data_IF_056090733181
#
_entry.id   IF_056090733181
#
_cell.length_a   1.000
_cell.length_b   1.000
_cell.length_c   1.000
_cell.angle_alpha   90.00
_cell.angle_beta   90.00
_cell.angle_gamma   90.00
#
_symmetry.space_group_name_H-M   'P 1'
#
loop_
_entity.id
_entity.type
_entity.pdbx_description
1 polymer ?
#
# COMPACT_ATOMS: atom_id res chain seq x y z
N UNK A 1 11.36 1.71 5.52
CA UNK A 1 10.21 2.79 4.86
C UNK A 1 11.19 4.42 4.72
N UNK A 2 11.46 4.42 3.51
CA UNK A 2 11.95 5.59 2.81
C UNK A 2 11.34 6.73 3.62
N UNK A 3 12.01 7.49 4.58
CA UNK A 3 12.01 8.70 5.23
C UNK A 3 12.03 9.74 3.84
N UNK A 4 11.19 11.33 4.28
CA UNK A 4 11.27 12.11 3.31
C UNK A 4 12.82 12.67 3.55
N UNK A 5 13.35 12.71 1.98
CA UNK A 5 14.79 13.39 2.05
C UNK A 5 14.91 15.08 2.35
N UNK A 6 15.42 15.38 2.89
CA UNK A 6 15.44 17.03 3.36
C UNK A 6 17.18 17.24 2.22
N UNK A 7 16.81 18.65 1.96
CA UNK A 7 17.79 19.13 0.79
C UNK A 7 19.18 20.19 1.47
N UNK A 8 19.06 19.39 2.58
CA UNK A 8 20.28 20.08 3.65
C UNK A 8 20.85 18.27 4.22
N UNK A 9 20.96 17.57 4.07
CA UNK A 9 21.47 16.72 5.41
C UNK A 9 22.61 16.78 4.85
N UNK A 10 23.31 16.87 6.42
CA UNK A 10 24.51 16.61 6.86
C UNK A 10 25.30 15.54 6.57
N UNK A 11 26.77 15.55 6.01
CA UNK A 11 27.50 14.32 5.79
C UNK A 11 27.21 13.45 7.21
N UNK A 12 27.28 13.40 8.45
CA UNK A 12 27.33 13.25 9.51
C UNK A 12 25.71 13.89 10.39
N UNK A 13 25.11 12.95 11.37
CA UNK A 13 24.15 13.23 11.93
C UNK A 13 23.77 12.07 12.76
N UNK A 14 22.95 12.46 13.99
CA UNK A 14 22.59 11.63 14.83
C UNK A 14 21.37 11.11 14.43
N UNK A 15 21.60 9.92 14.77
CA UNK A 15 20.43 8.53 14.72
C UNK A 15 19.26 9.31 15.58
N UNK A 16 18.13 9.39 15.37
CA UNK A 16 16.99 9.47 16.23
C UNK A 16 15.95 8.90 15.50
N UNK A 17 15.32 8.24 16.92
CA UNK A 17 13.93 7.55 16.90
C UNK A 17 13.10 7.77 17.34
N UNK A 18 12.11 8.69 16.29
CA UNK A 18 11.01 9.51 16.76
C UNK A 18 9.68 8.24 17.77
N UNK A 19 9.38 8.32 18.77
CA UNK A 19 8.57 7.53 19.55
C UNK A 19 7.47 8.40 19.67
N UNK A 20 6.42 8.49 19.15
CA UNK A 20 5.29 9.66 19.47
C UNK A 20 4.52 9.23 20.60
N UNK A 21 3.97 7.99 20.54
CA UNK A 21 3.02 7.45 21.72
C UNK A 21 3.73 6.51 22.62
N UNK A 22 4.12 6.60 24.13
CA UNK A 22 4.39 5.20 24.85
C UNK A 22 6.09 4.64 24.82
N UNK A 23 6.22 4.06 25.65
CA UNK A 23 7.41 3.30 25.51
C UNK A 23 8.07 2.46 24.45
N UNK A 24 8.99 2.87 23.18
CA UNK A 24 9.48 2.12 22.52
C UNK A 24 10.67 1.07 22.71
N UNK A 25 10.13 0.16 22.69
CA UNK A 25 11.59 -0.94 22.95
C UNK A 25 11.96 -1.34 21.10
N UNK A 26 13.53 -0.43 20.89
CA UNK A 26 14.43 -1.00 19.76
C UNK A 26 15.31 -2.26 20.16
N UNK A 27 15.03 -3.58 19.27
CA UNK A 27 15.71 -4.48 19.50
C UNK A 27 16.14 -4.84 17.98
N UNK A 28 17.70 -5.68 17.75
CA UNK A 28 18.23 -5.67 16.71
C UNK A 28 18.04 -4.95 15.41
N UNK A 29 18.80 -3.56 15.86
CA UNK A 29 18.87 -2.44 15.08
C UNK A 29 20.22 -2.94 14.04
N UNK A 30 19.56 -2.62 12.67
CA UNK A 30 20.79 -3.61 11.29
C UNK A 30 20.56 -2.00 10.65
N UNK A 31 22.09 -1.80 10.18
CA UNK A 31 22.39 -0.72 9.47
C UNK A 31 23.32 -0.96 8.75
N UNK A 32 23.03 -0.96 7.03
CA UNK A 32 23.14 -0.56 5.82
C UNK A 32 23.51 -0.36 5.29
N UNK A 33 24.80 0.65 5.27
CA UNK A 33 24.87 1.54 4.31
C UNK A 33 24.49 1.38 3.26
N UNK A 34 23.74 2.82 2.48
CA UNK A 34 23.97 2.49 1.09
C UNK A 34 24.38 3.78 0.34
N UNK A 35 24.94 2.80 -0.81
CA UNK A 35 26.35 3.50 -1.80
C UNK A 35 25.59 4.14 -2.37
N UNK A 36 26.04 5.69 -2.59
CA UNK A 36 26.03 6.72 -3.84
C UNK A 36 26.50 5.80 -5.14
N UNK A 37 25.64 5.71 -5.72
CA UNK A 37 25.35 5.71 -6.99
C UNK A 37 25.63 6.77 -8.14
N UNK A 38 26.75 6.59 -8.82
CA UNK A 38 27.30 8.08 -9.21
C UNK A 38 26.92 7.49 -10.91
N UNK A 39 26.11 7.14 -11.74
CA UNK A 39 25.78 7.17 -13.08
C UNK A 39 25.31 8.54 -13.82
N UNK A 40 25.38 8.69 -15.59
CA UNK A 40 24.54 10.03 -15.93
C UNK A 40 24.53 9.65 -17.28
N UNK A 41 23.48 10.47 -17.48
CA UNK A 41 23.39 10.36 -18.88
C UNK A 41 24.34 11.76 -19.89
N UNK A 42 24.15 11.31 -20.81
CA UNK A 42 24.94 12.29 -21.93
C UNK A 42 24.71 11.95 -23.23
N UNK A 43 25.37 13.11 -24.34
CA UNK A 43 25.11 13.00 -25.00
C UNK A 43 23.28 13.15 -25.89
N UNK A 44 22.88 13.52 -24.88
CA UNK A 44 21.32 13.55 -24.37
C UNK A 44 20.78 14.38 -25.84
N UNK A 45 19.71 13.42 -26.49
CA UNK A 45 19.06 14.42 -27.23
C UNK A 45 17.87 14.35 -27.81
N UNK A 46 16.84 14.90 -27.82
CA UNK A 46 15.26 15.07 -28.08
C UNK A 46 14.75 15.17 -29.12
N UNK A 47 13.37 14.44 -29.42
CA UNK A 47 12.44 14.64 -30.63
C UNK A 47 11.12 14.23 -30.26
N UNK A 48 10.51 15.98 -30.60
CA UNK A 48 8.80 16.16 -29.85
C UNK A 48 8.15 16.12 -30.90
N UNK A 49 7.07 15.52 -30.83
CA UNK A 49 5.74 15.44 -32.35
C UNK A 49 4.71 15.86 -31.46
N UNK A 50 4.50 16.95 -31.61
CA UNK A 50 2.42 17.63 -31.27
C UNK A 50 1.64 16.71 -31.88
N UNK A 51 1.91 15.20 -31.72
CA UNK A 51 0.69 14.26 -32.01
C UNK A 51 0.79 12.94 -31.01
N UNK A 52 0.38 12.04 -30.59
CA UNK A 52 -0.02 10.95 -30.66
C UNK A 52 0.51 9.81 -31.44
N UNK A 53 1.65 8.65 -31.19
CA UNK A 53 2.32 8.01 -31.66
C UNK A 53 2.35 6.28 -31.32
N UNK A 54 2.11 5.58 -31.71
CA UNK A 54 2.21 3.88 -30.70
C UNK A 54 3.80 3.56 -30.99
N UNK A 55 4.40 4.00 -32.32
CA UNK A 55 5.78 3.55 -31.73
C UNK A 55 6.58 4.80 -32.03
N UNK A 56 8.29 4.67 -31.83
CA UNK A 56 9.29 5.82 -33.05
C UNK A 56 9.32 5.63 -34.35
N UNK A 57 8.27 4.67 -34.80
CA UNK A 57 8.56 4.58 -36.11
C UNK A 57 7.31 4.95 -36.73
N UNK A 58 6.57 5.15 -36.14
CA UNK A 58 4.89 5.83 -37.02
C UNK A 58 5.52 7.24 -36.43
N UNK A 59 5.76 7.69 -35.09
CA UNK A 59 6.01 9.30 -34.77
C UNK A 59 7.16 9.85 -36.23
N UNK A 60 8.47 9.46 -36.63
CA UNK A 60 9.55 9.30 -37.52
C UNK A 60 8.23 9.25 -39.03
N UNK A 61 7.52 9.32 -39.05
CA UNK A 61 6.97 9.48 -40.27
C UNK A 61 6.29 11.31 -40.59
N UNK A 62 6.34 11.65 -39.69
CA UNK A 62 6.33 12.92 -39.73
C UNK A 62 7.43 13.72 -39.22
N UNK A 63 7.90 15.12 -39.50
CA UNK A 63 9.14 15.79 -39.35
C UNK A 63 8.99 16.13 -37.80
N UNK A 64 9.74 16.30 -36.71
CA UNK A 64 9.29 16.35 -35.52
C UNK A 64 8.94 18.37 -35.58
N UNK A 65 8.53 18.11 -34.21
CA UNK A 65 7.84 19.80 -34.01
C UNK A 65 8.81 20.62 -33.27
N UNK A 66 10.18 19.97 -32.80
CA UNK A 66 11.37 20.52 -31.95
C UNK A 66 11.91 19.16 -32.01
N UNK A 67 13.12 19.59 -31.57
CA UNK A 67 14.23 18.73 -31.30
C UNK A 67 15.41 19.07 -31.10
N UNK A 68 16.48 18.79 -30.40
CA UNK A 68 17.98 19.06 -29.61
C UNK A 68 18.43 18.24 -29.06
N UNK A 69 19.35 19.21 -27.95
CA UNK A 69 20.25 18.61 -27.10
C UNK A 69 19.31 18.59 -25.74
N UNK A 70 18.91 17.63 -24.81
CA UNK A 70 18.64 17.79 -23.64
C UNK A 70 19.99 17.65 -22.23
N UNK A 71 19.55 18.27 -21.40
CA UNK A 71 20.69 18.09 -20.21
C UNK A 71 20.16 16.84 -19.43
N UNK A 72 19.42 16.31 -19.14
CA UNK A 72 18.17 15.78 -18.56
C UNK A 72 16.97 15.43 -19.15
N UNK A 73 16.12 14.13 -18.80
CA UNK A 73 14.70 13.70 -19.30
C UNK A 73 14.25 14.91 -18.56
N UNK A 74 13.18 15.49 -19.72
CA UNK A 74 12.35 16.21 -19.35
C UNK A 74 10.81 16.34 -20.08
N UNK A 75 9.84 16.39 -19.64
CA UNK A 75 8.58 15.87 -20.12
C UNK A 75 8.28 17.83 -20.49
N UNK A 76 8.49 19.14 -19.97
CA UNK A 76 8.37 19.98 -20.64
C UNK A 76 8.98 19.84 -22.11
N UNK A 77 10.03 19.56 -22.47
CA UNK A 77 9.93 19.50 -23.83
C UNK A 77 9.33 19.63 -24.81
N UNK A 78 7.95 18.96 -24.64
CA UNK A 78 6.71 18.90 -25.15
C UNK A 78 6.02 19.87 -24.82
N UNK A 79 5.70 20.74 -25.58
CA UNK A 79 4.81 22.00 -25.40
C UNK A 79 3.13 21.90 -25.54
N UNK A 80 2.71 20.49 -26.23
CA UNK A 80 1.67 20.47 -26.02
C UNK A 80 1.57 19.51 -24.65
N UNK A 81 -0.14 19.63 -24.27
CA UNK A 81 -0.43 19.01 -22.81
C UNK A 81 -0.85 17.60 -22.82
N UNK A 82 -1.81 17.83 -24.33
CA UNK A 82 -3.21 16.72 -24.21
C UNK A 82 -2.48 15.51 -25.09
N UNK A 83 -1.93 15.43 -26.30
CA UNK A 83 -1.37 14.24 -27.04
C UNK A 83 0.15 14.86 -27.81
N UNK A 84 1.18 14.05 -27.19
CA UNK A 84 2.25 14.21 -27.93
C UNK A 84 2.99 12.74 -27.67
N UNK A 85 4.31 12.97 -28.63
CA UNK A 85 4.97 11.87 -28.67
C UNK A 85 6.69 12.45 -28.46
N UNK A 86 6.88 12.12 -27.50
CA UNK A 86 8.17 12.37 -27.06
C UNK A 86 9.57 11.37 -26.69
N UNK A 87 10.90 11.29 -27.77
CA UNK A 87 11.76 9.88 -27.63
C UNK A 87 13.19 10.81 -27.10
N UNK A 88 13.82 10.76 -26.41
CA UNK A 88 14.92 10.43 -25.88
C UNK A 88 16.38 9.77 -26.37
N UNK A 89 16.97 10.09 -26.97
CA UNK A 89 18.23 8.84 -27.17
C UNK A 89 19.99 9.83 -27.29
N UNK A 90 20.64 9.09 -26.13
CA UNK A 90 21.83 8.87 -25.82
C UNK A 90 22.44 8.04 -25.31
N UNK A 91 23.22 8.34 -24.01
CA UNK A 91 24.40 7.55 -23.51
C UNK A 91 24.01 7.19 -22.21
N UNK A 92 23.81 5.73 -21.38
CA UNK A 92 24.10 5.84 -20.02
C UNK A 92 25.39 5.34 -19.78
N UNK A 93 25.95 6.14 -18.42
CA UNK A 93 27.13 5.65 -18.25
C UNK A 93 27.17 5.03 -16.85
N UNK A 94 27.21 4.07 -16.22
CA UNK A 94 27.29 3.23 -14.91
C UNK A 94 28.91 3.21 -14.63
N UNK A 95 28.99 3.18 -13.28
CA UNK A 95 30.26 2.85 -12.92
C UNK A 95 30.79 1.53 -12.84
N UNK A 96 30.48 0.60 -12.72
CA UNK A 96 30.59 -0.78 -12.52
C UNK A 96 29.35 -1.85 -12.84
N UNK A 97 29.74 -3.07 -12.77
CA UNK A 97 28.89 -4.61 -13.79
C UNK A 97 28.00 -4.54 -12.12
N UNK A 98 26.77 -4.54 -12.93
CA UNK A 98 25.61 -4.74 -12.00
C UNK A 98 24.50 -5.33 -12.38
N UNK A 99 23.28 -5.88 -11.76
CA UNK A 99 22.44 -5.78 -12.03
C UNK A 99 21.39 -4.48 -11.81
N UNK A 100 21.15 -3.54 -12.83
CA UNK A 100 20.52 -2.10 -12.59
C UNK A 100 18.73 -2.02 -12.45
N UNK A 101 18.53 -1.59 -11.78
CA UNK A 101 16.83 -1.57 -12.23
C UNK A 101 16.12 -0.47 -11.96
N UNK A 102 15.12 -0.39 -13.12
CA UNK A 102 14.89 1.41 -13.58
C UNK A 102 13.51 1.17 -13.06
N UNK A 103 13.25 2.42 -12.48
CA UNK A 103 11.81 2.70 -12.26
C UNK A 103 11.42 3.71 -12.46
N UNK A 104 9.85 3.64 -13.13
CA UNK A 104 9.62 4.48 -14.32
C UNK A 104 8.01 4.79 -14.08
N UNK A 105 7.39 6.18 -14.25
CA UNK A 105 6.18 6.89 -14.09
C UNK A 105 6.15 7.77 -15.07
N UNK A 106 5.05 7.89 -15.79
CA UNK A 106 4.41 8.65 -16.75
C UNK A 106 3.29 8.78 -17.40
N UNK A 107 2.91 9.58 -18.09
CA UNK A 107 2.01 9.65 -18.10
C UNK A 107 1.21 8.81 -19.95
N UNK A 108 0.87 8.35 -19.67
CA UNK A 108 0.62 7.20 -21.58
C UNK A 108 1.55 5.74 -21.46
N UNK A 109 1.49 5.67 -22.83
CA UNK A 109 2.71 4.88 -23.24
C UNK A 109 4.17 5.04 -22.67
N UNK A 110 4.95 3.99 -23.01
CA UNK A 110 6.15 4.31 -22.35
C UNK A 110 6.77 3.04 -22.71
N UNK A 111 8.31 3.29 -23.27
CA UNK A 111 9.27 1.73 -23.27
C UNK A 111 10.91 2.92 -22.87
N UNK A 112 11.63 2.46 -22.65
CA UNK A 112 13.32 2.36 -21.78
C UNK A 112 13.89 0.50 -22.67
N UNK A 113 14.82 1.27 -23.68
CA UNK A 113 15.63 0.34 -24.38
C UNK A 113 17.32 0.89 -23.88
N UNK A 114 18.18 -0.22 -23.84
CA UNK A 114 19.31 -0.22 -23.48
C UNK A 114 20.26 -0.98 -23.97
N UNK A 115 21.27 -0.64 -24.85
CA UNK A 115 21.76 -1.09 -25.98
C UNK A 115 20.69 -1.82 -26.97
N UNK A 116 19.83 -1.37 -27.36
CA UNK A 116 18.65 -2.20 -28.15
C UNK A 116 17.56 -3.33 -27.66
N UNK A 117 18.19 -3.02 -26.40
CA UNK A 117 17.26 -4.33 -25.52
C UNK A 117 16.34 -3.66 -24.69
N UNK A 118 14.80 -3.96 -24.81
CA UNK A 118 13.90 -3.51 -24.40
C UNK A 118 14.12 -4.22 -22.77
N UNK A 119 14.36 -2.87 -21.64
CA UNK A 119 14.54 -3.06 -20.26
C UNK A 119 12.84 -2.91 -19.67
N UNK A 120 11.97 -1.88 -20.14
CA UNK A 120 10.88 -1.68 -20.05
C UNK A 120 10.13 -1.62 -21.52
N UNK A 121 9.30 -2.99 -21.78
CA UNK A 121 8.82 -3.09 -22.95
C UNK A 121 7.68 -1.87 -22.74
N UNK A 122 7.25 -1.76 -24.34
CA UNK A 122 6.11 -0.76 -24.35
C UNK A 122 4.70 -0.97 -23.31
N UNK A 123 4.76 -0.15 -22.68
CA UNK A 123 3.66 -0.01 -21.20
C UNK A 123 2.80 1.34 -21.00
N UNK A 124 1.37 0.94 -20.83
CA UNK A 124 0.74 2.53 -20.93
C UNK A 124 0.83 2.40 -18.93
N UNK A 125 0.85 3.35 -18.95
CA UNK A 125 0.89 4.25 -17.65
C UNK A 125 0.27 5.47 -17.19
N UNK A 126 -0.42 6.05 -16.40
CA UNK A 126 -0.60 7.29 -15.37
C UNK A 126 -0.14 7.75 -14.16
N UNK A 127 -0.17 9.20 -14.34
CA UNK A 127 1.06 9.57 -12.87
C UNK A 127 0.09 9.15 -11.86
N UNK A 128 -0.88 8.76 -11.22
CA UNK A 128 -1.66 8.21 -10.41
C UNK A 128 -1.53 6.61 -10.35
N UNK A 129 -0.96 5.75 -11.42
CA UNK A 129 -1.03 4.07 -11.35
C UNK A 129 0.27 4.22 -10.57
N UNK A 130 0.93 2.51 -10.53
CA UNK A 130 1.85 1.98 -10.19
C UNK A 130 3.35 2.32 -11.21
N UNK A 131 4.38 2.62 -10.61
CA UNK A 131 5.70 2.98 -11.45
C UNK A 131 5.82 1.58 -12.01
N UNK A 132 6.60 1.80 -13.07
CA UNK A 132 6.95 0.54 -14.43
C UNK A 132 8.19 0.16 -13.71
N UNK A 133 8.40 -0.89 -13.88
CA UNK A 133 9.87 -1.48 -12.96
C UNK A 133 10.38 -2.92 -14.14
N UNK A 134 11.79 -2.34 -14.31
CA UNK A 134 12.56 -2.96 -15.69
C UNK A 134 13.81 -3.00 -15.12
N UNK A 135 14.54 -4.43 -15.48
CA UNK A 135 16.17 -4.74 -14.72
C UNK A 135 16.64 -5.42 -15.80
N UNK A 136 18.21 -5.25 -15.69
CA UNK A 136 18.99 -5.85 -16.63
C UNK A 136 20.40 -5.43 -16.45
N UNK A 137 21.34 -6.20 -16.88
CA UNK A 137 22.58 -6.43 -16.06
C UNK A 137 23.42 -5.52 -17.22
N UNK A 138 24.42 -4.74 -16.38
CA UNK A 138 24.66 -3.67 -17.55
C UNK A 138 26.38 -4.06 -16.99
N UNK A 139 27.83 -3.76 -18.14
CA UNK A 139 29.13 -3.39 -17.79
C UNK A 139 29.52 -2.27 -17.51
N UNK A 140 30.58 -2.31 -16.97
CA UNK A 140 30.73 -0.29 -16.59
C UNK A 140 30.98 -0.24 -17.64
N UNK A 141 30.67 1.06 -17.81
CA UNK A 141 30.54 1.92 -19.04
C UNK A 141 29.83 3.00 -19.39
N UNK A 142 29.43 3.07 -20.78
CA UNK A 142 28.29 3.65 -21.45
C UNK A 142 27.39 2.48 -22.63
N UNK A 143 26.34 2.58 -22.46
CA UNK A 143 25.47 1.98 -22.68
C UNK A 143 24.18 3.06 -23.59
N UNK A 144 23.92 2.69 -25.08
CA UNK A 144 23.06 3.30 -25.69
C UNK A 144 21.73 3.46 -25.61
N UNK A 145 21.24 4.22 -24.87
CA UNK A 145 20.09 4.88 -23.74
C UNK A 145 19.18 5.22 -24.87
N UNK A 146 17.84 4.69 -25.16
CA UNK A 146 16.88 5.04 -25.99
C UNK A 146 15.09 5.07 -24.94
N UNK A 147 14.74 6.12 -25.04
CA UNK A 147 13.43 6.49 -23.86
C UNK A 147 12.31 7.41 -24.78
N UNK A 148 11.38 6.57 -24.49
CA UNK A 148 10.19 7.42 -25.12
C UNK A 148 8.79 7.16 -24.52
N UNK A 149 8.12 7.80 -24.39
CA UNK A 149 7.00 8.30 -24.27
C UNK A 149 5.59 9.03 -25.18
N UNK A 150 4.56 8.17 -24.73
CA UNK A 150 3.22 8.74 -25.95
C UNK A 150 2.36 9.19 -25.03
N UNK A 151 2.29 10.03 -24.76
CA UNK A 151 1.16 10.69 -23.95
C UNK A 151 -0.15 10.92 -24.96
N UNK A 152 -1.02 10.06 -24.86
CA UNK A 152 -2.56 9.47 -25.17
C UNK A 152 -3.27 10.32 -24.05
N UNK A 153 -2.91 10.78 -22.75
CA UNK A 153 -4.35 11.04 -22.31
C UNK A 153 -4.54 12.41 -22.01
N UNK A 154 -5.97 12.76 -22.73
CA UNK A 154 -6.20 14.29 -22.09
C UNK A 154 -6.88 14.86 -21.04
N UNK A 155 -7.52 13.68 -19.78
CA UNK A 155 -7.46 14.01 -18.70
C UNK A 155 -6.07 14.33 -17.52
N UNK A 156 -4.99 13.82 -18.29
CA UNK A 156 -3.71 13.57 -17.16
C UNK A 156 -2.91 14.57 -17.49
N UNK A 157 -2.03 15.80 -16.80
CA UNK A 157 -1.06 16.40 -16.84
C UNK A 157 0.07 15.59 -17.29
N UNK A 158 0.93 16.09 -18.66
CA UNK A 158 2.59 15.37 -19.17
C UNK A 158 3.33 15.46 -17.69
N UNK A 159 4.09 14.28 -17.30
CA UNK A 159 4.83 13.80 -16.49
C UNK A 159 5.89 12.67 -16.93
N UNK A 160 6.78 12.31 -16.37
CA UNK A 160 8.07 11.69 -16.83
C UNK A 160 8.68 11.71 -15.82
N UNK A 161 9.28 10.45 -14.91
CA UNK A 161 10.14 9.83 -14.22
C UNK A 161 10.77 8.91 -14.48
N UNK A 162 12.24 8.83 -14.09
CA UNK A 162 12.81 7.94 -14.25
C UNK A 162 13.79 7.66 -13.27
N UNK A 163 14.34 6.43 -12.53
CA UNK A 163 15.19 6.39 -11.48
C UNK A 163 15.93 5.09 -12.19
N UNK A 164 17.21 5.40 -11.32
CA UNK A 164 17.70 3.58 -11.84
C UNK A 164 18.79 3.53 -10.08
N UNK A 165 18.97 2.32 -10.01
CA UNK A 165 19.27 1.90 -8.93
C UNK A 165 20.26 0.94 -9.16
N UNK A 166 21.12 0.14 -8.20
CA UNK A 166 21.51 -1.25 -8.28
C UNK A 166 21.16 -1.60 -6.74
N UNK A 167 21.68 -3.13 -6.46
CA UNK A 167 21.48 -3.64 -5.06
C UNK A 167 22.23 -2.88 -4.48
N UNK A 168 22.04 -2.78 -3.20
CA UNK A 168 22.50 -1.66 -1.60
C UNK A 168 23.09 -0.29 -2.15
N UNK A 169 22.25 0.34 -3.30
CA UNK A 169 22.81 1.67 -3.49
C UNK A 169 21.50 2.55 -3.14
N UNK A 170 21.65 3.77 -3.45
CA UNK A 170 20.29 4.88 -3.73
C UNK A 170 19.94 4.73 -4.72
N UNK A 171 18.66 5.27 -4.95
CA UNK A 171 18.11 5.32 -6.34
C UNK A 171 18.52 6.85 -6.79
N UNK A 172 18.76 6.92 -8.46
CA UNK A 172 19.00 8.04 -8.66
C UNK A 172 18.44 8.59 -9.63
N UNK A 173 17.70 10.04 -9.61
CA UNK A 173 16.85 10.35 -10.64
C UNK A 173 17.92 10.70 -11.53
N UNK A 174 17.11 10.53 -13.30
CA UNK A 174 17.99 10.35 -14.68
C UNK A 174 17.07 11.61 -15.14
N UNK A 175 15.53 11.88 -14.03
CA UNK A 175 15.14 12.87 -14.72
C UNK A 175 15.15 14.72 -14.10
N UNK A 176 14.65 15.51 -14.48
CA UNK A 176 14.22 16.70 -14.19
C UNK A 176 13.55 16.86 -12.77
N UNK A 177 13.36 17.70 -11.77
CA UNK A 177 12.29 17.71 -10.85
C UNK A 177 11.21 17.94 -11.30
N UNK A 178 11.60 19.14 -11.79
CA UNK A 178 10.29 19.83 -13.07
C UNK A 178 9.17 19.03 -14.00
N UNK A 179 9.75 17.63 -14.27
CA UNK A 179 9.31 16.99 -15.50
C UNK A 179 8.45 16.19 -14.65
N UNK A 180 8.30 16.04 -13.47
CA UNK A 180 6.78 15.73 -12.89
C UNK A 180 5.98 16.74 -12.49
N UNK A 181 4.33 16.78 -12.61
CA UNK A 181 3.62 18.08 -12.14
C UNK A 181 3.68 18.29 -10.74
N UNK A 182 3.89 19.19 -10.29
CA UNK A 182 3.51 19.73 -8.94
C UNK A 182 2.28 18.52 -8.13
N UNK A 183 2.57 17.85 -7.31
CA UNK A 183 1.33 16.87 -6.65
C UNK A 183 1.07 17.80 -5.50
N UNK A 184 -0.39 18.35 -5.71
CA UNK A 184 -0.72 19.48 -4.84
C UNK A 184 -2.09 18.47 -4.23
N UNK A 185 -1.64 17.79 -2.90
CA UNK A 185 -1.98 17.41 -1.84
C UNK A 185 -3.86 17.84 -1.83
N UNK A 186 -4.54 16.26 -2.59
CA UNK A 186 -5.79 16.56 -2.05
C UNK A 186 -6.15 16.81 -0.86
N UNK A 187 -7.20 17.65 -0.12
CA UNK A 187 -7.24 18.55 0.61
C UNK A 187 -7.96 17.33 1.63
N UNK A 188 -7.55 16.66 3.00
CA UNK A 188 -7.62 15.67 3.94
C UNK A 188 -9.47 15.79 4.13
N UNK A 189 -9.78 14.75 3.74
CA UNK A 189 -11.49 14.33 4.33
C UNK A 189 -11.69 13.42 5.32
N UNK A 190 -11.56 13.89 6.61
CA UNK A 190 -11.76 12.87 7.70
C UNK A 190 -13.09 13.12 8.23
N UNK A 191 -13.21 11.55 8.46
CA UNK A 191 -14.70 11.46 8.68
C UNK A 191 -14.09 11.32 10.94
N UNK A 192 -14.97 12.01 11.44
CA UNK A 192 -14.45 11.97 12.80
C UNK A 192 -15.99 11.14 13.59
N UNK A 193 -15.74 10.32 14.53
CA UNK A 193 -16.69 9.69 15.46
C UNK A 193 -16.62 10.76 17.09
N UNK A 194 -17.13 11.69 17.14
CA UNK A 194 -16.85 12.51 18.55
C UNK A 194 -18.03 12.40 19.13
N UNK A 195 -19.34 12.49 19.13
CA UNK A 195 -20.55 12.03 19.92
C UNK A 195 -21.04 10.93 19.59
N UNK A 196 -21.17 10.09 19.07
CA UNK A 196 -21.82 8.82 18.54
C UNK A 196 -20.88 8.23 17.59
N UNK A 197 -21.15 6.61 17.46
CA UNK A 197 -20.40 5.44 16.50
C UNK A 197 -20.57 6.00 14.83
N UNK A 198 -19.74 5.96 14.26
CA UNK A 198 -19.73 6.41 12.98
C UNK A 198 -19.46 5.38 11.91
N UNK A 199 -20.62 4.91 11.27
CA UNK A 199 -20.19 3.87 10.09
C UNK A 199 -19.92 4.10 8.58
N UNK A 200 -18.56 3.55 8.20
CA UNK A 200 -18.13 4.11 6.96
C UNK A 200 -18.06 2.75 5.78
N UNK A 201 -18.68 2.58 5.05
CA UNK A 201 -18.80 1.23 4.30
C UNK A 201 -17.17 1.89 3.02
N UNK A 202 -16.12 1.41 3.24
CA UNK A 202 -15.61 1.51 1.65
C UNK A 202 -14.75 0.36 1.35
N UNK A 203 -13.59 0.72 0.44
CA UNK A 203 -12.75 -0.16 0.21
C UNK A 203 -11.41 0.16 1.26
N UNK A 204 -10.49 -0.82 1.65
CA UNK A 204 -9.31 -1.15 2.39
C UNK A 204 -8.47 -1.83 1.85
N UNK A 205 -7.27 -1.40 1.95
CA UNK A 205 -5.73 -2.61 1.56
C UNK A 205 -5.69 -3.12 3.35
N UNK A 206 -5.70 -4.22 2.79
CA UNK A 206 -5.40 -5.15 4.23
C UNK A 206 -4.38 -6.39 3.37
N UNK A 207 -3.47 -6.20 4.00
CA UNK A 207 -2.36 -7.82 3.36
C UNK A 207 -1.97 -7.63 2.05
N UNK A 208 -1.94 -6.62 1.51
CA UNK A 208 -1.60 -6.46 -0.05
C UNK A 208 -2.50 -6.60 -0.42
N UNK A 209 -4.24 -6.64 -0.29
CA UNK A 209 -4.95 -6.87 -1.42
C UNK A 209 -6.06 -5.78 -0.92
N UNK A 210 -6.87 -5.73 -2.21
CA UNK A 210 -8.05 -4.58 -1.88
C UNK A 210 -9.38 -5.11 -1.47
N UNK A 211 -9.81 -5.00 -0.26
CA UNK A 211 -11.39 -5.33 0.29
C UNK A 211 -12.02 -4.24 -0.24
N UNK A 212 -13.29 -5.10 -0.96
CA UNK A 212 -14.12 -3.95 -1.44
C UNK A 212 -15.46 -3.90 -0.09
N UNK A 213 -15.42 -4.76 0.44
CA UNK A 213 -16.96 -4.81 1.52
C UNK A 213 -16.09 -4.39 3.10
N UNK A 214 -15.45 -3.57 2.96
CA UNK A 214 -15.29 -3.30 4.60
C UNK A 214 -16.34 -2.78 5.22
N UNK A 215 -16.25 -2.45 6.50
CA UNK A 215 -17.53 -1.76 7.04
C UNK A 215 -16.64 -1.10 8.31
N UNK A 216 -15.96 0.33 8.34
CA UNK A 216 -15.15 0.79 9.68
C UNK A 216 -16.29 1.75 10.76
N UNK A 217 -15.58 1.44 11.94
CA UNK A 217 -16.54 1.42 12.85
C UNK A 217 -15.78 2.55 13.76
N UNK A 218 -16.10 4.26 13.79
CA UNK A 218 -15.71 4.63 14.59
C UNK A 218 -16.12 5.12 16.40
N UNK A 219 -15.36 4.82 17.19
CA UNK A 219 -16.27 5.00 18.43
C UNK A 219 -15.74 6.40 19.19
N UNK A 220 -16.83 7.19 20.12
CA UNK A 220 -16.18 8.30 20.78
C UNK A 220 -15.14 8.16 21.64
N UNK A 221 -14.72 7.04 22.15
CA UNK A 221 -13.61 6.79 22.91
C UNK A 221 -12.51 6.31 22.26
N UNK A 222 -12.75 7.02 21.27
CA UNK A 222 -11.53 6.71 20.44
C UNK A 222 -10.59 5.62 19.85
N UNK A 223 -11.58 4.26 19.89
CA UNK A 223 -10.79 3.11 19.62
C UNK A 223 -12.01 2.46 18.66
N UNK A 224 -11.58 2.54 17.12
CA UNK A 224 -11.95 2.24 16.04
C UNK A 224 -11.45 0.71 15.44
N UNK A 225 -12.20 0.01 14.44
CA UNK A 225 -12.24 -0.69 14.24
C UNK A 225 -12.26 -0.93 12.62
N UNK A 226 -11.52 -1.99 11.83
CA UNK A 226 -12.48 -2.09 10.36
C UNK A 226 -12.88 -3.31 10.21
N UNK A 227 -13.65 -3.59 9.99
CA UNK A 227 -14.68 -5.24 9.58
C UNK A 227 -14.75 -5.47 8.27
N UNK A 228 -14.65 -7.16 7.60
CA UNK A 228 -14.75 -7.50 6.67
C UNK A 228 -16.25 -7.82 6.47
N UNK A 229 -16.81 -7.06 6.08
CA UNK A 229 -18.40 -8.58 5.59
C UNK A 229 -18.25 -9.55 4.84
N UNK A 230 -17.54 -9.81 3.71
CA UNK A 230 -17.25 -10.94 3.29
C UNK A 230 -16.79 -12.03 4.13
N UNK A 231 -16.04 -12.11 4.66
CA UNK A 231 -15.16 -12.92 5.82
C UNK A 231 -15.54 -13.26 7.40
N UNK A 232 -15.99 -12.05 7.93
CA UNK A 232 -16.68 -11.65 8.92
C UNK A 232 -14.97 -11.79 9.71
N UNK A 233 -14.16 -11.15 9.40
CA UNK A 233 -13.04 -10.63 9.91
C UNK A 233 -12.66 -9.41 10.49
N UNK A 234 -11.84 -9.28 11.59
CA UNK A 234 -11.65 -7.79 12.71
C UNK A 234 -10.00 -7.76 11.47
N UNK A 235 -10.24 -7.02 10.69
CA UNK A 235 -8.94 -6.36 10.03
C UNK A 235 -8.06 -5.73 10.52
N UNK A 236 -8.75 -4.78 11.62
CA UNK A 236 -7.71 -3.74 12.10
C UNK A 236 -8.26 -2.97 13.07
N UNK A 237 -7.07 -2.37 14.16
CA UNK A 237 -7.87 -1.83 15.41
C UNK A 237 -6.83 -0.79 15.40
N UNK A 238 -7.74 0.66 15.87
CA UNK A 238 -6.69 1.98 15.93
C UNK A 238 -7.24 2.50 16.73
N UNK A 239 -6.31 3.53 17.81
CA UNK A 239 -6.58 4.29 18.18
C UNK A 239 -6.14 5.93 17.94
N UNK A 240 -7.11 6.94 18.47
CA UNK A 240 -6.93 8.14 17.26
C UNK A 240 -8.14 8.79 16.45
N UNK A 241 -7.54 9.36 15.88
CA UNK A 241 -8.78 10.13 14.95
C UNK A 241 -9.55 8.82 14.09
N UNK A 242 -10.60 9.34 13.47
CA UNK A 242 -11.32 7.76 12.79
C UNK A 242 -10.47 7.44 11.65
N UNK A 243 -11.16 8.28 10.45
CA UNK A 243 -10.84 7.74 9.25
C UNK A 243 -10.73 8.90 7.97
N UNK A 244 -9.65 8.39 7.62
CA UNK A 244 -9.32 9.23 6.23
C UNK A 244 -10.35 8.69 4.98
N UNK A 245 -11.13 9.72 4.20
CA UNK A 245 -11.43 9.15 3.21
C UNK A 245 -11.28 10.20 1.66
N UNK A 246 -10.14 10.84 2.09
CA UNK A 246 -10.04 11.71 0.77
C UNK A 246 -9.58 11.09 -0.74
N UNK A 247 -9.19 9.86 -0.89
CA UNK A 247 -9.06 8.53 -1.87
C UNK A 247 -10.31 8.08 -2.43
N UNK A 248 -11.27 8.20 -1.37
CA UNK A 248 -12.52 8.09 -2.04
C UNK A 248 -13.10 8.97 -3.04
N UNK A 249 -13.14 10.07 -3.01
CA UNK A 249 -14.10 11.25 -3.52
C UNK A 249 -12.78 11.72 -4.64
N UNK A 250 -11.66 12.22 -4.13
CA UNK A 250 -10.56 12.46 -5.34
C UNK A 250 -9.86 11.80 -6.27
N UNK A 251 -9.43 10.34 -5.89
CA UNK A 251 -8.99 9.80 -6.42
C UNK A 251 -10.45 8.52 -7.30
N UNK A 252 -10.07 9.17 -8.78
CA UNK A 252 -11.26 8.02 -9.49
C UNK A 252 -10.38 6.97 -10.53
N UNK A 253 -9.73 5.92 -9.38
CA UNK A 253 -9.32 5.16 -9.84
C UNK A 253 -8.79 4.35 -8.93
N UNK A 254 -7.68 3.25 -8.92
CA UNK A 254 -7.57 2.27 -7.97
C UNK A 254 -6.26 3.61 -7.57
N UNK A 255 -6.17 3.34 -5.84
CA UNK A 255 -6.87 2.24 -5.07
C UNK A 255 -8.18 2.93 -4.33
N UNK A 256 -8.53 4.32 -4.18
CA UNK A 256 -9.96 4.44 -3.79
C UNK A 256 -9.98 3.90 -2.26
N UNK A 257 -8.72 3.70 -1.50
CA UNK A 257 -9.22 3.32 -0.37
C UNK A 257 -9.74 4.34 0.83
N UNK A 258 -9.80 3.94 1.84
CA UNK A 258 -10.05 4.71 2.97
C UNK A 258 -8.98 4.07 4.23
N UNK A 259 -8.52 4.94 4.84
CA UNK A 259 -7.19 4.45 5.49
C UNK A 259 -7.62 5.24 6.86
N UNK A 260 -7.01 4.47 8.13
CA UNK A 260 -7.15 4.87 9.58
C UNK A 260 -6.29 6.37 9.85
N UNK A 261 -6.71 7.53 10.65
CA UNK A 261 -6.12 8.35 11.15
C UNK A 261 -5.70 8.20 12.48
N UNK A 262 -4.92 6.83 12.50
CA UNK A 262 -4.28 6.87 14.22
C UNK A 262 -3.49 5.60 14.10
N UNK A 263 -2.93 5.11 15.63
CA UNK A 263 -1.83 3.91 15.51
C UNK A 263 -2.63 2.65 15.09
N UNK A 264 -2.55 2.43 13.85
CA UNK A 264 -3.05 1.13 13.57
C UNK A 264 -2.68 -0.47 14.01
N UNK A 265 -3.12 -1.10 14.85
CA UNK A 265 -2.76 -2.72 14.78
C UNK A 265 -3.50 -3.69 13.94
N UNK A 266 -2.90 -4.21 12.12
CA UNK A 266 -3.47 -4.91 11.61
C UNK A 266 -3.41 -6.22 12.29
N UNK A 267 -4.35 -6.95 12.04
CA UNK A 267 -5.14 -7.88 12.47
C UNK A 267 -5.51 -9.04 11.60
N UNK A 268 -5.46 -10.08 11.61
CA UNK A 268 -5.50 -11.57 10.61
C UNK A 268 -6.59 -11.38 9.32
N UNK A 269 -7.27 -10.85 10.25
CA UNK A 269 -8.95 -10.47 9.00
C UNK A 269 -9.82 -11.91 8.62
N UNK A 270 -9.80 -12.88 9.61
CA UNK A 270 -10.12 -13.97 9.62
C UNK A 270 -11.32 -14.45 10.23
N UNK A 271 -12.44 -15.19 9.78
CA UNK A 271 -13.35 -15.35 10.08
C UNK A 271 -13.14 -16.63 11.41
N UNK A 272 -14.08 -15.89 12.63
CA UNK A 272 -13.95 -16.71 14.13
C UNK A 272 -14.44 -17.60 13.70
N UNK A 273 -15.28 -18.72 13.17
CA UNK A 273 -15.49 -19.86 12.66
C UNK A 273 -14.08 -20.51 12.24
N UNK A 274 -13.54 -21.50 13.59
CA UNK A 274 -12.49 -22.51 12.98
C UNK A 274 -13.08 -23.65 12.67
N UNK A 275 -12.44 -24.42 11.05
CA UNK A 275 -12.54 -25.75 11.06
C UNK A 275 -11.03 -25.61 10.61
N UNK A 276 -10.17 -27.02 11.21
CA UNK A 276 -8.87 -27.22 11.18
C UNK A 276 -8.90 -28.11 10.00
N UNK A 277 -10.27 -29.24 9.35
CA UNK A 277 -9.64 -30.02 8.63
C UNK A 277 -10.28 -29.33 7.07
N UNK A 278 -10.51 -27.79 6.87
CA UNK A 278 -10.89 -27.48 5.76
C UNK A 278 -9.46 -26.63 5.41
N UNK A 279 -9.45 -26.66 3.83
CA UNK A 279 -8.22 -25.88 3.47
C UNK A 279 -8.62 -24.66 3.58
N UNK A 280 -6.99 -23.66 3.06
CA UNK A 280 -6.86 -22.41 3.38
C UNK A 280 -8.65 -21.57 2.78
N UNK A 281 -8.73 -21.83 1.70
CA UNK A 281 -9.79 -21.12 1.13
C UNK A 281 -11.41 -21.59 0.92
N UNK A 282 -11.66 -22.33 2.02
CA UNK A 282 -13.36 -22.53 2.34
C UNK A 282 -14.05 -21.66 2.91
N UNK A 283 -13.89 -20.14 2.35
CA UNK A 283 -14.70 -19.14 2.60
C UNK A 283 -16.36 -19.52 2.39
N UNK A 284 -16.39 -20.76 1.82
CA UNK A 284 -17.85 -21.15 1.06
C UNK A 284 -18.88 -20.89 2.06
N UNK A 285 -18.59 -21.35 3.70
CA UNK A 285 -19.57 -21.87 4.41
C UNK A 285 -20.13 -20.29 5.03
N UNK A 286 -19.28 -19.34 5.05
CA UNK A 286 -19.27 -18.17 5.52
C UNK A 286 -20.39 -17.32 4.93
N UNK A 287 -21.87 -16.81 5.30
CA UNK A 287 -22.68 -15.70 4.67
C UNK A 287 -23.03 -14.94 5.42
N UNK A 288 -22.58 -13.57 5.13
CA UNK A 288 -23.15 -12.32 5.68
C UNK A 288 -24.72 -12.17 5.51
N UNK A 289 -25.61 -11.85 6.52
CA UNK A 289 -26.75 -11.80 6.83
C UNK A 289 -27.02 -9.66 7.68
N UNK A 290 -26.10 -9.38 6.79
CA UNK A 290 -25.88 -7.92 7.33
C UNK A 290 -25.91 -7.40 8.96
N UNK A 291 -25.91 -6.47 9.40
CA UNK A 291 -25.99 -5.99 10.70
C UNK A 291 -27.42 -5.10 11.40
N UNK A 292 -27.36 -5.27 12.74
CA UNK A 292 -28.57 -4.37 12.95
C UNK A 292 -27.63 -3.16 14.21
N UNK A 293 -28.35 -2.16 14.14
CA UNK A 293 -27.92 -1.24 15.26
C UNK A 293 -28.70 -1.39 16.76
N UNK A 294 -27.76 -1.00 17.78
CA UNK A 294 -28.80 -1.12 18.99
C UNK A 294 -28.62 0.46 19.02
N UNK A 295 -29.23 0.97 20.58
CA UNK A 295 -30.14 2.34 20.56
C UNK A 295 -28.56 3.11 20.50
N UNK A 296 -28.01 3.12 20.61
CA UNK A 296 -26.19 3.87 20.83
C UNK A 296 -25.65 4.13 19.39
N UNK A 297 -26.35 3.52 18.40
CA UNK A 297 -25.69 3.37 16.97
C UNK A 297 -24.62 2.31 16.53
N UNK A 298 -24.13 1.17 17.86
CA UNK A 298 -23.30 0.68 17.58
C UNK A 298 -23.74 -1.21 16.78
N UNK A 299 -23.24 -1.63 15.74
CA UNK A 299 -23.15 -2.33 14.98
C UNK A 299 -22.99 -3.93 15.90
N UNK A 300 -24.00 -4.52 15.55
CA UNK A 300 -24.02 -6.12 15.91
C UNK A 300 -24.17 -6.67 14.37
N UNK A 301 -22.93 -7.20 14.10
CA UNK A 301 -22.81 -8.23 12.93
C UNK A 301 -23.41 -9.51 12.59
N UNK A 302 -24.02 -9.93 11.76
CA UNK A 302 -25.28 -10.84 11.65
C UNK A 302 -24.81 -12.05 10.63
N UNK A 303 -24.58 -13.26 10.98
CA UNK A 303 -23.76 -14.08 9.80
C UNK A 303 -24.47 -15.68 9.82
N UNK A 304 -24.49 -16.41 8.38
CA UNK A 304 -24.34 -17.96 8.92
C UNK A 304 -23.41 -18.43 8.24
N UNK A 305 -22.88 -19.51 9.17
CA UNK A 305 -21.74 -20.51 8.64
C UNK A 305 -22.00 -22.17 8.92
N UNK A 306 -22.19 -22.29 8.23
CA UNK A 306 -23.36 -23.94 7.72
C UNK A 306 -24.79 -23.08 8.09
N UNK A 307 -24.84 -24.12 8.75
CA UNK A 307 -26.42 -24.06 9.44
C UNK A 307 -26.72 -23.35 10.53
N UNK A 308 -25.45 -22.83 11.52
CA UNK A 308 -25.27 -21.74 12.11
C UNK A 308 -25.78 -20.34 12.36
N UNK A 309 -26.35 -19.51 13.39
CA UNK A 309 -26.76 -18.53 12.91
C UNK A 309 -25.39 -17.43 14.04
N UNK A 310 -24.90 -16.58 13.95
CA UNK A 310 -23.95 -16.10 14.25
C UNK A 310 -23.86 -14.78 14.98
N UNK A 311 -23.93 -14.13 15.47
CA UNK A 311 -23.78 -12.70 16.03
C UNK A 311 -22.57 -12.57 16.47
N UNK A 312 -21.82 -11.22 15.95
CA UNK A 312 -20.44 -10.75 16.77
C UNK A 312 -20.84 -9.33 17.26
N UNK A 313 -20.74 -8.86 18.15
CA UNK A 313 -20.56 -7.32 18.25
C UNK A 313 -19.15 -6.83 18.97
N UNK A 314 -18.78 -6.15 18.53
CA UNK A 314 -17.83 -5.30 18.82
C UNK A 314 -18.23 -3.85 19.14
N UNK A 315 -17.29 -3.67 20.16
CA UNK A 315 -17.35 -2.07 21.10
C UNK A 315 -16.55 -1.85 21.80
N UNK A 316 -15.72 -0.67 22.35
CA UNK A 316 -14.98 0.43 22.43
C UNK A 316 -15.28 -0.46 24.06
N UNK A 317 -13.98 -0.47 24.76
CA UNK A 317 -13.93 -0.52 26.37
C UNK A 317 -14.06 1.23 26.92
N UNK A 318 -14.97 1.49 27.80
CA UNK A 318 -15.44 2.56 28.39
C UNK A 318 -14.14 3.30 28.92
N UNK A 319 -13.06 2.83 29.35
CA UNK A 319 -11.88 3.38 29.17
C UNK A 319 -10.32 3.87 28.00
N UNK A 320 -11.41 3.31 26.66
CA UNK A 320 -10.88 3.91 25.33
C UNK A 320 -9.50 3.31 25.00
N UNK A 321 -9.08 1.90 26.19
CA UNK A 321 -8.21 0.95 26.23
C UNK A 321 -8.03 -0.68 25.46
N UNK A 322 -9.10 -0.80 24.33
CA UNK A 322 -9.64 -1.83 23.83
C UNK A 322 -11.03 -1.98 23.29
N UNK A 323 -11.15 -2.78 22.46
CA UNK A 323 -12.47 -3.59 22.50
C UNK A 323 -12.65 -5.10 23.21
N UNK A 324 -13.92 -4.33 23.34
CA UNK A 324 -14.57 -6.08 23.66
C UNK A 324 -15.20 -6.72 22.59
N UNK A 325 -14.97 -7.86 22.28
CA UNK A 325 -15.44 -8.96 20.76
C UNK A 325 -16.68 -9.57 22.24
N UNK A 326 -17.82 -9.58 21.59
CA UNK A 326 -18.97 -10.87 22.10
C UNK A 326 -19.37 -11.89 20.94
N UNK A 327 -19.15 -12.84 20.81
CA UNK A 327 -19.70 -14.09 19.72
C UNK A 327 -20.90 -14.71 20.39
N UNK A 328 -22.12 -14.79 19.73
CA UNK A 328 -23.05 -15.95 20.09
C UNK A 328 -23.08 -16.44 18.76
N UNK A 329 -23.66 -18.16 19.47
CA UNK A 329 -23.60 -18.83 18.14
C UNK A 329 -24.84 -19.90 18.11
N UNK A 330 -26.27 -19.93 17.99
CA UNK A 330 -26.93 -20.56 17.88
C UNK A 330 -27.13 -21.77 16.63
N UNK A 331 -27.71 -22.46 17.32
CA UNK A 331 -27.44 -24.10 16.20
C UNK A 331 -26.81 -24.51 17.40
N UNK A 332 -26.52 -25.97 16.63
CA UNK A 332 -25.94 -27.45 16.80
C UNK A 332 -24.37 -26.63 16.79
N UNK A 333 -23.84 -27.37 18.04
CA UNK A 333 -22.32 -26.44 17.98
C UNK A 333 -21.24 -27.51 18.67
N UNK A 334 -21.93 -28.56 18.29
CA UNK A 334 -21.10 -29.95 18.12
C UNK A 334 -19.34 -29.67 17.11
N UNK A 335 -18.19 -29.79 17.57
CA UNK A 335 -17.05 -29.67 16.73
C UNK A 335 -17.02 -28.01 16.61
N UNK A 336 -17.23 -27.06 17.60
CA UNK A 336 -17.07 -26.08 16.98
C UNK A 336 -15.90 -25.35 17.19
N UNK A 337 -14.44 -24.96 17.17
CA UNK A 337 -13.35 -24.02 17.02
C UNK A 337 -14.15 -22.52 17.40
N UNK A 338 -13.26 -22.08 18.13
CA UNK A 338 -13.65 -19.98 18.19
C UNK A 338 -12.10 -19.91 17.82
N UNK A 339 -11.69 -19.33 16.62
CA UNK A 339 -10.68 -18.64 16.47
C UNK A 339 -10.30 -16.88 17.14
N UNK A 340 -10.04 -16.69 17.84
CA UNK A 340 -10.00 -15.61 18.84
C UNK A 340 -8.99 -14.82 17.76
N UNK A 341 -7.76 -15.30 17.88
CA UNK A 341 -6.74 -14.46 16.89
C UNK A 341 -5.85 -15.18 16.37
N UNK A 342 -4.89 -14.71 15.06
CA UNK A 342 -3.87 -15.48 14.80
C UNK A 342 -2.74 -14.64 14.46
N UNK A 343 -1.76 -14.49 14.50
CA UNK A 343 -0.35 -13.75 14.90
C UNK A 343 0.47 -14.63 14.63
N UNK A 344 1.84 -14.11 14.81
CA UNK A 344 3.41 -14.35 14.31
C UNK A 344 3.60 -15.35 15.39
N UNK A 345 3.08 -14.74 16.52
CA UNK A 345 3.52 -15.74 17.85
C UNK A 345 2.26 -15.22 19.35
N UNK A 346 1.91 -16.20 19.57
CA UNK A 346 0.74 -16.01 20.77
C UNK A 346 1.74 -16.52 21.98
N UNK A 347 1.67 -15.18 22.83
CA UNK A 347 2.29 -16.02 24.38
C UNK A 347 1.24 -16.39 25.27
N UNK A 348 0.77 -17.19 26.45
CA UNK A 348 -0.23 -17.14 27.46
C UNK A 348 1.09 -16.19 28.65
N UNK A 349 0.32 -15.55 29.23
CA UNK A 349 0.92 -14.89 30.56
C UNK A 349 0.08 -15.36 32.14
N UNK A 350 -0.72 -16.47 31.52
CA UNK A 350 -1.73 -16.64 32.75
C UNK A 350 -2.69 -15.77 32.64
N UNK A 351 -3.95 -16.60 34.18
CA UNK A 351 -5.38 -15.76 34.17
C UNK A 351 -6.07 -15.82 32.66
N UNK A 352 -5.85 -16.20 31.91
CA UNK A 352 -6.70 -15.67 30.51
C UNK A 352 -6.05 -15.00 29.26
N UNK A 353 -5.21 -14.36 29.66
CA UNK A 353 -4.34 -13.23 29.60
C UNK A 353 -3.28 -13.53 28.22
N UNK A 354 -3.27 -13.33 27.94
CA UNK A 354 -2.36 -14.04 26.07
C UNK A 354 -1.58 -12.34 25.60
N UNK A 355 -0.48 -12.70 25.10
CA UNK A 355 0.20 -11.07 24.40
C UNK A 355 0.31 -11.92 22.63
N UNK A 356 -0.50 -11.33 21.90
CA UNK A 356 -0.06 -11.19 20.24
C UNK A 356 0.90 -10.24 19.86
N UNK A 357 1.77 -11.15 18.77
CA UNK A 357 2.66 -10.75 18.37
C UNK A 357 3.99 -9.99 18.39
N UNK A 358 4.93 -9.21 18.47
CA UNK A 358 6.22 -8.95 19.10
C UNK A 358 5.37 -7.59 20.87
N UNK A 359 4.58 -7.80 21.28
CA UNK A 359 3.83 -7.46 21.93
C UNK A 359 2.68 -5.98 21.68
N UNK A 360 2.15 -6.06 20.15
CA UNK A 360 1.87 -5.27 19.94
C UNK A 360 0.12 -5.53 20.18
N UNK A 361 -0.07 -6.33 20.83
CA UNK A 361 -2.01 -6.22 21.81
C UNK A 361 -1.68 -7.23 22.74
N UNK A 362 -2.55 -6.93 24.01
CA UNK A 362 -2.87 -7.93 24.65
C UNK A 362 -4.88 -8.27 24.39
N UNK A 363 -4.94 -10.00 24.70
CA UNK A 363 -6.13 -10.48 24.87
C UNK A 363 -6.48 -10.88 26.07
N UNK A 364 -7.45 -10.71 26.29
CA UNK A 364 -8.03 -10.96 27.75
C UNK A 364 -8.95 -11.96 27.47
N UNK A 365 -9.08 -13.23 27.90
CA UNK A 365 -10.71 -14.20 27.58
C UNK A 365 -10.52 -14.64 28.71
N UNK A 366 -12.20 -15.16 29.28
CA UNK A 366 -12.24 -15.43 30.44
C UNK A 366 -11.85 -17.16 30.73
N UNK A 367 -10.84 -17.07 31.65
CA UNK A 367 -9.84 -18.48 31.96
C UNK A 367 -10.66 -19.83 31.94
N UNK A 368 -12.63 -19.55 32.13
CA UNK A 368 -13.29 -21.10 31.40
C UNK A 368 -13.28 -21.35 30.41
N UNK A 369 -12.68 -20.51 29.68
CA UNK A 369 -13.14 -20.86 28.42
C UNK A 369 -11.63 -21.85 27.52
N UNK A 370 -10.91 -22.49 28.30
CA UNK A 370 -9.73 -22.78 27.72
C UNK A 370 -9.23 -23.27 27.08
N UNK A 371 -9.31 -21.67 26.74
CA UNK A 371 -8.26 -21.15 24.97
C UNK A 371 -6.46 -21.78 25.10
N UNK A 372 -6.77 -21.98 23.93
CA UNK A 372 -5.58 -23.02 23.54
C UNK A 372 -4.45 -22.34 22.08
N UNK A 373 -3.58 -22.40 22.43
CA UNK A 373 -2.10 -21.80 21.11
C UNK A 373 -2.16 -22.76 20.50
N UNK A 374 -2.05 -22.47 19.18
CA UNK A 374 -1.81 -24.11 18.18
C UNK A 374 -1.25 -23.11 17.05
N UNK A 375 -0.22 -24.06 16.56
CA UNK A 375 0.14 -23.73 15.23
C UNK A 375 -0.76 -23.79 14.22
N UNK A 376 -0.54 -22.93 12.80
CA UNK A 376 -1.17 -23.48 11.71
C UNK A 376 -0.92 -22.44 10.59
N UNK A 377 0.18 -22.78 9.54
CA UNK A 377 0.67 -22.86 8.00
C UNK A 377 1.89 -21.73 8.91
N UNK A 378 2.63 -21.75 9.66
CA UNK A 378 3.63 -20.67 9.84
C UNK A 378 3.45 -20.10 11.27
N UNK A 379 2.31 -19.77 11.70
CA UNK A 379 1.99 -18.52 12.55
C UNK A 379 0.88 -19.48 13.75
N UNK A 380 0.65 -18.57 14.84
CA UNK A 380 0.01 -19.56 15.89
C UNK A 380 -1.18 -18.69 15.78
N UNK A 381 -2.50 -19.20 15.90
CA UNK A 381 -3.62 -19.22 16.93
C UNK A 381 -3.99 -19.53 17.91
N UNK A 382 -4.58 -18.84 18.55
CA UNK A 382 -5.21 -18.67 19.62
C UNK A 382 -6.84 -19.33 19.60
N UNK A 383 -7.60 -20.54 20.13
CA UNK A 383 -8.44 -20.67 19.94
C UNK A 383 -9.17 -21.24 21.12
#
# INVERSE_FOLDING_TARGET
SRGAQFEDEKAQGPFSFQGDHGVIAIKNIRYAPQEELKVSLSDLRYAYFEKSAKTPEQAAKTKPTSSGVASTLDSRLASARDLFFLQFEGKLTVPVKDNYTFTMLCSGDASLEIDGKAVIAPTWNHLGGYPIVGSTELEAGNHNFKLWINKDLNWSSPGLSLFIEKPNSKAVALHSPASMPERIPSPLIAVQSNSSPELVRSFMEHNNKKLTHVLSVGDPHQVHYSYDLLQGGLLQVWKGDFLNTTEMWYERGEPQTATALGAAITLAGNCPVYEPTLSKDSVTAYQYKGYSLDTKGLPTFNYAYHQLKITDKIQALENGNGLKRSINIDGDKQNIIIRIAQASSIKSIGNGLFIAGDHQYFISIDPSMNAKVENYLGQQVLL
#
